data_IF_625812776645
#
_entry.id   IF_625812776645
#
_cell.length_a   1.000
_cell.length_b   1.000
_cell.length_c   1.000
_cell.angle_alpha   90.00
_cell.angle_beta   90.00
_cell.angle_gamma   90.00
#
_symmetry.space_group_name_H-M   'P 1'
#
loop_
_entity.id
_entity.type
_entity.pdbx_description
1 polymer ?
#
# COMPACT_ATOMS: atom_id res chain seq x y z
N UNK A 1 6.69 12.52 3.04
CA UNK A 1 7.34 11.39 2.05
C UNK A 1 6.71 11.11 0.54
N UNK A 2 8.11 11.23 -0.27
CA UNK A 2 7.96 11.34 -1.72
C UNK A 2 6.75 10.39 -2.63
N UNK A 3 6.49 9.51 -1.88
CA UNK A 3 5.74 8.56 -2.05
C UNK A 3 4.13 8.97 -2.35
N UNK A 4 3.89 9.23 -0.43
CA UNK A 4 2.59 10.10 -0.45
C UNK A 4 2.23 11.38 -1.19
N UNK A 5 3.60 12.07 -1.53
CA UNK A 5 3.33 13.35 -2.33
C UNK A 5 2.80 12.96 -3.83
N UNK A 6 3.20 12.10 -4.30
CA UNK A 6 2.92 11.54 -6.10
C UNK A 6 1.46 11.42 -5.83
N UNK A 7 1.02 10.27 -5.21
CA UNK A 7 -0.66 9.97 -4.43
C UNK A 7 -1.24 11.29 -4.55
N UNK A 8 -0.68 12.14 -3.60
CA UNK A 8 -1.92 13.34 -3.66
C UNK A 8 -2.16 14.42 -4.75
N UNK A 9 -0.64 14.05 -5.67
CA UNK A 9 -0.49 14.92 -6.84
C UNK A 9 -2.01 14.84 -7.69
N UNK A 10 -2.17 13.08 -7.41
CA UNK A 10 -2.83 12.75 -8.81
C UNK A 10 -4.45 12.13 -8.04
N UNK A 11 -4.28 13.19 -6.49
CA UNK A 11 -6.01 13.52 -5.73
C UNK A 11 -6.63 12.52 -5.75
N UNK A 12 -5.64 12.11 -4.93
CA UNK A 12 -5.93 10.55 -3.46
C UNK A 12 -5.55 11.51 -2.35
N UNK A 13 -6.25 10.85 -1.47
CA UNK A 13 -6.59 11.31 -0.08
C UNK A 13 -5.64 10.63 1.20
N UNK A 14 -5.04 11.40 1.53
CA UNK A 14 -3.93 10.35 2.53
C UNK A 14 -5.07 10.15 3.94
N UNK A 15 -5.28 8.68 4.05
CA UNK A 15 -6.26 8.73 5.28
C UNK A 15 -5.57 7.81 6.74
N UNK A 16 -4.25 7.72 6.28
CA UNK A 16 -3.23 6.79 7.73
C UNK A 16 -1.88 6.70 6.74
N UNK A 17 -1.32 6.92 8.47
CA UNK A 17 0.69 6.21 7.75
C UNK A 17 1.07 5.48 8.86
N UNK A 18 1.62 4.51 8.50
CA UNK A 18 2.27 3.22 9.60
C UNK A 18 1.06 2.48 9.88
N UNK A 19 0.36 2.26 9.90
CA UNK A 19 -0.88 2.09 10.24
C UNK A 19 -0.36 0.61 10.69
N UNK A 20 -0.57 0.40 12.32
CA UNK A 20 -0.76 -1.00 12.80
C UNK A 20 -1.28 -1.71 13.53
N UNK A 21 -1.35 -2.87 13.12
CA UNK A 21 -2.36 -4.53 14.20
C UNK A 21 -1.47 -5.51 14.05
N UNK A 22 -2.35 -6.60 15.21
CA UNK A 22 -1.58 -7.65 15.27
C UNK A 22 -0.77 -8.39 13.82
N UNK A 23 -1.67 -8.23 13.10
CA UNK A 23 -1.38 -9.13 11.59
C UNK A 23 0.30 -8.08 10.74
N UNK A 24 0.46 -6.69 11.38
CA UNK A 24 1.75 -6.12 10.82
C UNK A 24 1.21 -4.72 10.69
N UNK A 25 2.18 -3.79 9.25
CA UNK A 25 1.97 -2.57 9.64
C UNK A 25 1.43 -2.43 7.78
N UNK A 26 0.88 -1.03 7.53
CA UNK A 26 0.26 -0.82 6.35
C UNK A 26 1.13 0.41 6.57
N UNK A 27 1.97 0.86 4.95
CA UNK A 27 2.87 1.68 5.19
C UNK A 27 1.77 2.97 4.91
N UNK A 28 0.92 2.81 3.93
CA UNK A 28 -0.16 4.17 3.81
C UNK A 28 -1.75 3.58 3.24
N UNK A 29 -2.05 4.14 3.85
CA UNK A 29 -3.66 3.54 3.24
C UNK A 29 -4.71 5.21 3.05
N UNK A 30 -4.47 5.19 1.16
CA UNK A 30 -5.26 5.92 0.37
C UNK A 30 -6.34 6.30 -0.06
N UNK A 31 -7.12 7.17 0.13
CA UNK A 31 -8.72 7.13 -0.85
C UNK A 31 -8.45 7.42 -1.91
N UNK A 32 -9.03 6.90 -3.09
CA UNK A 32 -9.22 7.71 -4.21
C UNK A 32 -10.64 7.09 -4.88
N UNK A 33 -11.60 8.33 -4.62
CA UNK A 33 -13.03 8.14 -5.26
C UNK A 33 -13.54 7.25 -4.58
N UNK A 34 -14.12 5.52 -5.23
CA UNK A 34 -14.86 4.74 -4.15
C UNK A 34 -14.01 3.84 -3.27
N UNK A 35 -12.79 4.12 -3.86
CA UNK A 35 -11.64 2.69 -3.04
C UNK A 35 -10.33 2.89 -2.31
N UNK A 36 -10.25 2.15 -2.05
CA UNK A 36 -9.10 2.46 -0.58
C UNK A 36 -7.95 1.74 -1.24
N UNK A 37 -6.68 2.31 -1.08
CA UNK A 37 -5.82 1.79 -1.45
C UNK A 37 -4.69 1.49 -0.36
N UNK A 38 -3.81 0.39 -0.40
CA UNK A 38 -3.21 0.18 0.63
C UNK A 38 -1.63 -0.05 0.07
N UNK A 39 -1.08 0.36 0.25
CA UNK A 39 0.37 0.75 -0.18
C UNK A 39 1.73 -0.05 0.79
N UNK A 40 2.69 -0.91 -0.23
CA UNK A 40 3.40 -1.59 0.32
C UNK A 40 4.81 -0.48 -0.34
N UNK A 41 5.84 -0.08 0.52
CA UNK A 41 6.40 0.61 -0.08
C UNK A 41 8.18 -0.46 0.26
N UNK A 42 8.82 -0.42 -1.04
CA UNK A 42 10.21 -1.43 -0.81
C UNK A 42 10.98 -0.31 -1.17
N UNK A 43 12.17 -0.82 -1.09
CA UNK A 43 13.71 -0.29 -1.13
C UNK A 43 14.45 -1.05 -2.02
N UNK A 44 14.76 -0.73 -3.23
CA UNK A 44 16.38 -1.81 -3.52
C UNK A 44 16.82 -1.22 -4.40
N UNK A 45 18.45 -1.63 -5.00
CA UNK A 45 18.78 -1.08 -5.77
C UNK A 45 18.37 -1.21 -7.14
N UNK A 46 17.44 -2.01 -7.49
CA UNK A 46 16.50 -2.10 -8.60
C UNK A 46 14.91 -2.17 -8.39
N UNK A 47 14.00 -1.62 -9.32
CA UNK A 47 12.25 -2.19 -9.09
C UNK A 47 12.27 -3.46 -9.15
N UNK A 48 12.59 -4.16 -10.03
CA UNK A 48 12.29 -5.75 -10.14
C UNK A 48 12.79 -6.47 -8.81
N UNK A 49 14.13 -6.28 -8.28
CA UNK A 49 14.57 -6.63 -7.20
C UNK A 49 13.69 -6.22 -5.88
N UNK A 50 12.80 -4.95 -5.67
CA UNK A 50 12.29 -4.78 -5.04
C UNK A 50 10.87 -5.82 -5.18
N UNK A 51 10.36 -6.09 -6.06
CA UNK A 51 9.04 -6.54 -6.14
C UNK A 51 9.43 -8.13 -5.85
N UNK A 52 10.38 -8.53 -6.02
CA UNK A 52 10.76 -9.91 -5.94
C UNK A 52 10.66 -10.35 -4.26
N UNK A 53 10.91 -8.89 -3.69
CA UNK A 53 10.85 -9.30 -2.11
C UNK A 53 10.01 -9.53 -1.63
N UNK A 54 8.66 -9.81 -2.41
CA UNK A 54 7.36 -9.67 -1.82
C UNK A 54 6.36 -11.00 -2.02
N UNK A 55 6.42 -11.76 -0.94
CA UNK A 55 6.53 -13.25 -1.32
C UNK A 55 4.96 -13.32 -0.67
N UNK A 56 4.22 -14.60 -1.17
CA UNK A 56 2.61 -15.02 -0.18
C UNK A 56 2.94 -14.49 1.06
N UNK A 57 3.44 -14.58 1.93
CA UNK A 57 3.32 -14.30 3.37
C UNK A 57 3.12 -12.84 3.34
N UNK A 58 4.48 -11.83 2.68
CA UNK A 58 3.64 -10.54 2.61
C UNK A 58 2.48 -10.50 2.57
N UNK A 59 2.01 -10.62 1.45
CA UNK A 59 0.79 -10.30 0.62
C UNK A 59 -0.38 -11.32 1.76
N UNK A 60 -0.05 -12.31 2.19
CA UNK A 60 -0.91 -12.43 3.07
C UNK A 60 -1.45 -11.80 4.33
N UNK A 61 0.07 -11.41 4.88
CA UNK A 61 0.05 -10.20 5.65
C UNK A 61 -0.96 -8.75 5.65
N UNK A 62 -0.68 -8.30 4.00
CA UNK A 62 -1.06 -7.62 3.91
C UNK A 62 -2.17 -7.27 4.10
N UNK A 63 -3.28 -8.06 3.25
CA UNK A 63 -4.81 -8.57 3.37
C UNK A 63 -5.21 -8.62 4.84
N UNK A 64 -4.77 -9.18 5.34
CA UNK A 64 -4.68 -9.11 7.07
C UNK A 64 -5.21 -8.23 7.46
N UNK A 65 -3.96 -7.00 7.39
CA UNK A 65 -3.64 -6.17 8.01
C UNK A 65 -4.99 -5.03 7.13
N UNK A 66 -5.52 -5.31 5.65
CA UNK A 66 -5.97 -4.36 5.54
C UNK A 66 -8.12 -4.82 6.09
N UNK A 67 -8.15 -6.12 6.03
CA UNK A 67 -9.75 -6.06 7.02
C UNK A 67 -9.36 -5.68 8.44
N UNK A 68 -8.16 -5.90 8.75
CA UNK A 68 -8.67 -5.39 10.26
C UNK A 68 -8.30 -3.45 10.28
N UNK A 69 -8.42 -2.90 9.12
CA UNK A 69 -8.39 -1.92 8.72
C UNK A 69 -9.72 -1.44 8.87
N UNK A 70 -10.68 -2.12 7.82
CA UNK A 70 -12.23 -2.26 7.47
C UNK A 70 -12.56 -1.66 8.94
N UNK A 71 -12.39 -3.02 9.47
CA UNK A 71 -12.62 -3.40 11.09
C UNK A 71 -12.64 -2.05 11.94
N UNK A 72 -11.60 -1.72 12.25
CA UNK A 72 -11.22 -0.73 13.04
C UNK A 72 -12.13 0.35 12.63
N UNK A 73 -12.24 0.96 11.39
CA UNK A 73 -12.58 2.08 10.88
C UNK A 73 -14.53 2.39 10.38
N UNK A 74 -14.84 0.92 11.03
CA UNK A 74 -16.01 0.33 10.89
C UNK A 74 -16.72 0.59 9.25
N UNK A 75 -15.70 0.58 8.42
CA UNK A 75 -15.99 0.04 7.11
C UNK A 75 -16.66 -1.37 6.92
N UNK A 76 -17.43 -1.62 5.85
CA UNK A 76 -18.00 -2.95 5.34
C UNK A 76 -16.78 -3.73 4.75
N UNK A 77 -17.16 -5.14 4.93
CA UNK A 77 -15.83 -5.67 4.23
C UNK A 77 -15.93 -6.20 2.61
N UNK A 78 -17.57 -5.56 2.24
CA UNK A 78 -16.96 -5.35 1.05
C UNK A 78 -16.90 -4.10 0.17
N UNK A 79 -16.01 -3.15 1.07
CA UNK A 79 -15.48 -1.66 0.70
C UNK A 79 -14.86 -2.22 -0.69
N UNK A 80 -14.47 -1.20 -1.63
CA UNK A 80 -13.62 -1.88 -2.78
C UNK A 80 -11.95 -1.14 -2.66
N UNK A 81 -11.59 -2.25 -2.38
CA UNK A 81 -9.85 -2.00 -1.92
C UNK A 81 -8.95 -2.46 -3.16
N UNK A 82 -7.63 -1.89 -2.86
CA UNK A 82 -6.23 -1.95 -4.11
C UNK A 82 -5.61 -2.42 -3.29
N UNK A 83 -4.71 -3.16 -3.76
CA UNK A 83 -2.90 -3.14 -2.83
C UNK A 83 -2.25 -2.60 -4.20
N UNK A 84 -1.48 -1.50 -3.58
CA UNK A 84 -0.16 -0.93 -4.68
C UNK A 84 1.28 -1.15 -3.74
N UNK A 85 1.67 -1.59 -4.61
CA UNK A 85 3.25 -1.69 -4.66
C UNK A 85 4.40 -0.38 -5.10
N UNK A 86 4.88 0.21 -4.26
CA UNK A 86 5.77 1.68 -4.78
C UNK A 86 7.11 1.26 -4.85
N UNK A 87 7.72 0.98 -5.84
CA UNK A 87 9.29 0.58 -5.33
C UNK A 87 10.36 1.83 -5.66
N UNK A 88 11.49 2.06 -4.87
CA UNK A 88 12.25 2.99 -4.75
C UNK A 88 13.68 2.51 -5.17
N UNK A 89 14.15 3.02 -5.94
CA UNK A 89 15.71 2.23 -6.41
C UNK A 89 16.64 3.61 -5.80
N UNK A 90 17.99 3.06 -5.61
CA UNK A 90 19.09 3.84 -4.95
C UNK A 90 19.43 5.04 -5.74
N UNK A 91 18.77 6.08 -5.89
CA UNK A 91 18.83 7.12 -6.75
C UNK A 91 17.50 8.34 -6.37
N UNK A 92 16.71 7.36 -6.01
CA UNK A 92 15.28 7.81 -5.57
C UNK A 92 14.32 7.80 -6.48
N UNK A 93 14.57 7.24 -7.56
CA UNK A 93 13.23 7.20 -8.60
C UNK A 93 12.50 6.10 -8.11
N UNK A 94 10.59 6.68 -8.18
CA UNK A 94 9.38 6.23 -7.43
C UNK A 94 9.05 5.41 -8.69
N UNK A 95 8.67 4.16 -8.73
CA UNK A 95 7.89 3.66 -9.63
C UNK A 95 6.54 2.80 -8.68
N UNK A 96 5.50 2.58 -9.06
CA UNK A 96 4.18 2.68 -8.62
C UNK A 96 3.70 1.40 -9.40
N UNK A 97 3.52 0.41 -8.83
CA UNK A 97 2.34 -0.84 -9.72
C UNK A 97 1.43 -1.11 -8.74
N UNK A 98 0.86 -0.33 -9.63
CA UNK A 98 -1.35 -0.24 -9.06
C UNK A 98 -1.87 -1.61 -9.34
N UNK A 99 -2.53 -2.09 -8.07
CA UNK A 99 -3.47 -3.52 -8.06
C UNK A 99 -2.31 -4.72 -8.23
N UNK A 100 -1.54 -4.55 -7.75
CA UNK A 100 -0.11 -5.26 -7.20
C UNK A 100 -0.37 -6.79 -7.58
N UNK A 101 -1.32 -7.27 -6.88
CA UNK A 101 -1.55 -8.90 -6.25
C UNK A 101 -3.01 -9.12 -6.77
N UNK A 102 -3.44 -8.50 -7.73
CA UNK A 102 -4.67 -9.06 -8.86
C UNK A 102 -3.89 -10.04 -9.79
#
# INVERSE_FOLDING_TARGET
MQVTAHYMRCGYILEAERWRCPSGEIDLVLQCKNALAFLEVKQSKTHSMALERIGARQIDRLYNAAMAYLAAKQLPFDTNIRFDVATLDSIGTIEIVENAFA
#
